data_IF_340299493409
#
_entry.id   IF_340299493409
#
_cell.length_a   1.000
_cell.length_b   1.000
_cell.length_c   1.000
_cell.angle_alpha   90.00
_cell.angle_beta   90.00
_cell.angle_gamma   90.00
#
_symmetry.space_group_name_H-M   'P 1'
#
loop_
_entity.id
_entity.type
_entity.pdbx_description
1 polymer ?
#
# COMPACT_ATOMS: atom_id res chain seq x y z
N UNK A 1 1.63 -12.78 24.57
CA UNK A 1 0.72 -11.78 22.67
C UNK A 1 -0.69 -11.72 23.04
N UNK A 2 -1.55 -11.60 24.38
CA UNK A 2 -2.86 -11.46 24.39
C UNK A 2 -3.12 -10.43 22.82
N UNK A 3 -4.15 -11.09 22.31
CA UNK A 3 -4.49 -10.12 20.63
C UNK A 3 -5.49 -9.52 21.40
N UNK A 4 -5.77 -8.46 22.06
CA UNK A 4 -6.70 -7.22 21.58
C UNK A 4 -7.64 -7.89 20.65
N UNK A 5 -8.67 -8.11 21.17
CA UNK A 5 -10.26 -8.53 20.19
C UNK A 5 -10.13 -7.82 19.26
N UNK A 6 -9.60 -7.80 17.98
CA UNK A 6 -9.56 -7.03 17.10
C UNK A 6 -10.98 -6.69 16.34
N UNK A 7 -11.77 -6.42 16.61
CA UNK A 7 -13.03 -5.49 16.52
C UNK A 7 -12.96 -5.01 14.89
N UNK A 8 -13.26 -5.79 13.76
CA UNK A 8 -13.00 -6.02 12.37
C UNK A 8 -14.37 -5.58 11.91
N UNK A 9 -14.23 -4.27 11.61
CA UNK A 9 -15.49 -3.79 11.14
C UNK A 9 -15.45 -3.55 9.48
N UNK A 10 -16.51 -3.13 8.74
CA UNK A 10 -16.30 -3.13 7.23
C UNK A 10 -15.74 -1.46 7.11
N UNK A 11 -16.33 -0.99 8.23
CA UNK A 11 -15.67 0.51 7.57
C UNK A 11 -14.24 0.70 7.68
N UNK A 12 -13.69 -0.31 9.46
CA UNK A 12 -12.15 -0.16 9.99
C UNK A 12 -11.18 -1.13 8.46
N UNK A 13 -11.86 -2.14 7.87
CA UNK A 13 -11.28 -2.50 7.02
C UNK A 13 -10.78 -1.69 5.49
N UNK A 14 -12.05 -0.89 5.50
CA UNK A 14 -12.02 0.03 4.16
C UNK A 14 -11.11 1.20 4.42
N UNK A 15 -10.92 1.52 5.85
CA UNK A 15 -9.93 2.73 5.92
C UNK A 15 -8.34 1.87 5.83
N UNK A 16 -8.47 0.69 6.86
CA UNK A 16 -6.98 -0.19 5.94
C UNK A 16 -6.78 -0.14 4.69
N UNK A 17 -7.53 -0.24 3.98
CA UNK A 17 -7.24 -0.05 2.77
C UNK A 17 -7.23 1.31 1.87
N UNK A 18 -7.50 2.08 2.44
CA UNK A 18 -7.23 3.37 1.85
C UNK A 18 -5.68 4.06 2.47
N UNK A 19 -5.48 3.52 3.57
CA UNK A 19 -4.00 3.73 4.18
C UNK A 19 -3.02 2.42 3.35
N UNK A 20 -3.48 1.41 2.61
CA UNK A 20 -2.45 1.21 1.85
C UNK A 20 -2.43 1.50 0.49
N UNK A 21 -3.61 1.58 0.20
CA UNK A 21 -3.38 2.70 -1.23
C UNK A 21 -2.32 3.66 -1.23
N UNK A 22 -2.61 4.76 -0.19
CA UNK A 22 -1.66 5.37 0.15
C UNK A 22 -0.38 5.78 0.13
N UNK A 23 -0.18 4.32 1.24
CA UNK A 23 1.00 3.77 0.99
C UNK A 23 1.68 3.84 -0.19
N UNK A 24 1.42 2.96 -1.24
CA UNK A 24 1.84 2.58 -2.47
C UNK A 24 1.82 3.97 -3.22
N UNK A 25 1.25 4.75 -3.20
CA UNK A 25 1.39 6.23 -3.75
C UNK A 25 2.87 6.81 -3.37
N UNK A 26 2.82 6.92 -2.10
CA UNK A 26 4.00 7.92 -1.40
C UNK A 26 5.18 6.63 -1.57
N UNK A 27 5.04 5.58 -1.05
CA UNK A 27 6.42 5.05 -1.69
C UNK A 27 7.15 4.55 -3.32
N UNK A 28 5.91 5.03 -4.30
CA UNK A 28 6.37 5.14 -5.59
C UNK A 28 6.59 6.46 -5.99
N UNK A 29 6.14 7.57 -5.00
CA UNK A 29 6.62 9.30 -5.51
C UNK A 29 8.01 9.10 -4.78
N UNK A 30 8.16 8.47 -3.43
CA UNK A 30 9.68 8.58 -3.12
C UNK A 30 10.79 8.14 -4.08
N UNK A 31 10.32 6.41 -4.88
CA UNK A 31 11.52 6.14 -5.66
C UNK A 31 11.58 7.32 -6.74
N UNK A 32 10.36 7.87 -7.63
CA UNK A 32 11.12 8.53 -8.34
C UNK A 32 11.51 9.70 -8.33
N UNK A 33 11.63 10.34 -7.14
CA UNK A 33 11.78 11.74 -6.24
C UNK A 33 13.33 11.68 -6.66
N UNK A 34 13.95 10.16 -6.43
CA UNK A 34 15.95 9.96 -6.49
C UNK A 34 16.14 10.43 -7.82
N UNK A 35 15.21 9.99 -9.06
CA UNK A 35 15.97 9.54 -10.39
C UNK A 35 16.85 10.69 -10.97
N UNK A 36 17.39 10.34 -11.56
CA UNK A 36 18.80 10.83 -12.55
C UNK A 36 19.56 11.77 -11.19
N UNK A 37 20.19 11.49 -9.78
CA UNK A 37 20.95 11.98 -9.28
C UNK A 37 22.48 11.86 -9.79
N UNK A 38 22.14 10.37 -9.80
CA UNK A 38 23.50 9.60 -10.33
C UNK A 38 24.14 10.76 -11.68
N UNK A 39 23.21 10.78 -12.62
CA UNK A 39 23.95 11.62 -14.05
C UNK A 39 23.78 13.44 -13.72
N UNK A 40 23.32 13.94 -12.70
CA UNK A 40 23.67 15.37 -12.35
C UNK A 40 24.68 15.26 -11.53
N UNK A 41 25.12 14.33 -10.26
CA UNK A 41 26.37 14.42 -10.35
C UNK A 41 27.73 14.09 -11.06
N UNK A 42 27.39 13.24 -11.93
CA UNK A 42 28.47 13.09 -13.41
C UNK A 42 28.57 14.87 -14.25
N UNK A 43 27.02 14.99 -14.01
CA UNK A 43 27.29 16.05 -15.06
C UNK A 43 27.90 17.52 -14.37
N UNK A 44 27.88 17.29 -12.92
CA UNK A 44 28.18 18.65 -12.27
C UNK A 44 30.15 18.48 -11.37
N UNK A 45 30.55 17.25 -11.62
CA UNK A 45 31.77 16.76 -11.15
C UNK A 45 32.72 15.95 -12.00
N UNK A 46 32.32 15.94 -13.52
CA UNK A 46 32.74 15.32 -14.37
C UNK A 46 33.57 13.93 -14.05
N UNK A 47 34.38 13.63 -14.57
CA UNK A 47 34.93 12.47 -14.95
C UNK A 47 35.47 11.71 -13.88
N UNK A 48 36.01 13.02 -13.15
CA UNK A 48 36.64 12.19 -11.35
C UNK A 48 35.42 11.94 -10.62
N UNK A 49 34.02 12.06 -10.51
CA UNK A 49 32.80 11.63 -10.04
C UNK A 49 32.32 10.24 -10.60
N UNK A 50 33.05 9.73 -11.40
CA UNK A 50 32.38 8.20 -12.01
C UNK A 50 31.81 6.97 -11.53
N UNK A 51 33.04 7.00 -10.58
CA UNK A 51 32.78 5.48 -9.87
C UNK A 51 31.70 5.80 -8.62
N UNK A 52 31.65 7.41 -8.28
CA UNK A 52 30.38 7.93 -7.55
C UNK A 52 29.41 7.74 -8.22
N UNK A 53 29.01 8.31 -9.43
CA UNK A 53 27.43 7.92 -10.04
C UNK A 53 27.60 6.65 -10.45
N UNK A 54 28.35 5.94 -10.85
CA UNK A 54 27.52 4.46 -11.24
C UNK A 54 27.37 3.76 -9.69
N UNK A 55 27.91 3.94 -8.52
CA UNK A 55 27.77 3.64 -7.62
C UNK A 55 26.17 4.10 -7.01
N UNK A 56 25.76 5.30 -7.40
CA UNK A 56 25.01 6.05 -7.05
C UNK A 56 23.27 5.01 -7.73
N UNK A 57 23.85 4.85 -9.40
CA UNK A 57 22.87 4.22 -9.98
C UNK A 57 22.79 3.06 -10.08
N UNK A 58 23.50 2.28 -8.95
CA UNK A 58 23.32 1.08 -8.94
C UNK A 58 22.57 0.73 -7.01
N UNK A 59 22.99 1.69 -6.54
CA UNK A 59 21.97 1.77 -5.43
C UNK A 59 20.44 2.87 -5.39
N UNK A 60 20.31 3.39 -6.39
CA UNK A 60 19.44 3.76 -7.07
C UNK A 60 18.45 3.00 -7.56
N UNK A 61 18.78 1.79 -8.41
CA UNK A 61 18.37 1.14 -9.17
C UNK A 61 17.58 -0.17 -8.56
N UNK A 62 18.44 -0.38 -7.53
CA UNK A 62 18.19 -1.20 -5.95
C UNK A 62 17.02 -0.65 -5.19
N UNK A 63 16.81 0.65 -4.98
CA UNK A 63 16.12 1.27 -4.03
C UNK A 63 14.55 1.49 -4.76
N UNK A 64 14.62 1.44 -6.23
CA UNK A 64 13.38 1.45 -7.36
C UNK A 64 12.86 0.36 -7.36
N UNK A 65 13.71 -0.61 -7.53
CA UNK A 65 12.75 -2.19 -7.18
C UNK A 65 12.46 -2.40 -5.95
N UNK A 66 13.22 -2.11 -4.60
CA UNK A 66 12.62 -2.25 -3.79
C UNK A 66 11.38 -1.82 -3.29
N UNK A 67 11.08 -0.14 -3.71
CA UNK A 67 10.15 0.69 -3.63
C UNK A 67 8.78 0.24 -4.55
N UNK A 68 9.42 -0.16 -5.61
CA UNK A 68 7.97 -1.04 -6.20
C UNK A 68 7.69 -2.22 -6.03
N UNK A 69 7.96 -3.19 -5.13
CA UNK A 69 7.94 -4.05 -4.15
C UNK A 69 6.99 -3.95 -3.28
N UNK A 70 7.29 -2.54 -2.50
CA UNK A 70 6.84 -2.43 -1.15
C UNK A 70 5.08 -1.35 -1.55
N UNK A 71 5.20 -0.75 -2.99
CA UNK A 71 4.07 -0.48 -3.39
C UNK A 71 3.28 -1.70 -3.92
N UNK A 72 3.33 -2.39 -4.29
CA UNK A 72 2.79 -3.74 -4.94
C UNK A 72 2.05 -4.85 -4.08
N UNK A 73 2.91 -4.89 -2.86
CA UNK A 73 2.79 -5.04 -1.49
C UNK A 73 1.08 -4.67 -0.78
N UNK A 74 1.70 -3.38 -0.67
CA UNK A 74 0.74 -2.51 -0.26
C UNK A 74 -0.58 -2.30 -1.48
N UNK A 75 -0.75 -2.36 -2.50
CA UNK A 75 -1.89 -2.38 -3.59
C UNK A 75 -2.84 -3.81 -3.45
N UNK A 76 -1.89 -5.24 -3.32
CA UNK A 76 -1.86 -6.20 -3.21
C UNK A 76 -2.92 -6.27 -1.75
N UNK A 77 -2.91 -5.76 -0.26
CA UNK A 77 -3.35 -5.36 0.85
C UNK A 77 -4.55 -4.73 0.56
N UNK A 78 -4.77 -3.10 -0.06
CA UNK A 78 -5.83 -2.81 -0.35
C UNK A 78 -7.08 -3.77 -0.71
N UNK A 79 -6.23 -4.35 -1.69
CA UNK A 79 -7.49 -5.66 -2.69
C UNK A 79 -8.11 -6.01 -1.54
N UNK A 80 -7.46 -7.13 -0.43
CA UNK A 80 -7.70 -7.85 0.40
C UNK A 80 -9.17 -7.03 1.25
N UNK A 81 -8.17 -6.36 1.26
CA UNK A 81 -9.28 -5.69 2.73
C UNK A 81 -10.13 -4.99 1.59
N UNK A 82 -10.26 -4.61 1.02
CA UNK A 82 -11.63 -4.03 0.26
C UNK A 82 -12.44 -5.30 -0.13
N UNK A 83 -11.94 -6.69 -0.56
CA UNK A 83 -12.42 -7.77 -0.86
C UNK A 83 -13.27 -8.02 0.78
N UNK A 84 -12.27 -8.35 1.60
CA UNK A 84 -12.97 -8.56 3.26
C UNK A 84 -14.05 -7.57 3.36
N UNK A 85 -13.60 -6.34 3.42
CA UNK A 85 -15.26 -5.13 3.84
C UNK A 85 -16.41 -5.48 3.05
N UNK A 86 -16.48 -5.80 1.53
CA UNK A 86 -17.33 -6.24 0.77
C UNK A 86 -18.30 -7.59 1.65
N UNK A 87 -17.01 -8.78 1.94
CA UNK A 87 -17.70 -9.88 2.47
C UNK A 87 -18.47 -9.14 3.30
N UNK A 88 -17.73 -9.21 4.62
CA UNK A 88 -18.39 -8.80 5.50
C UNK A 88 -19.71 -7.55 5.18
N UNK A 89 -19.66 -6.58 4.97
CA UNK A 89 -21.26 -6.23 4.42
C UNK A 89 -21.94 -6.74 3.47
N UNK A 90 -21.90 -7.79 2.82
CA UNK A 90 -22.54 -8.72 2.38
C UNK A 90 -23.67 -9.80 2.85
N UNK A 91 -22.54 -10.24 4.06
CA UNK A 91 -23.12 -11.31 5.25
C UNK A 91 -23.62 -10.37 6.41
N UNK A 92 -23.50 -9.26 6.74
CA UNK A 92 -24.17 -8.35 7.61
C UNK A 92 -25.49 -7.83 7.03
N UNK A 93 -25.54 -7.99 5.91
CA UNK A 93 -27.12 -7.61 5.19
C UNK A 93 -27.98 -8.74 4.87
N UNK A 94 -27.36 -9.67 4.75
CA UNK A 94 -28.14 -11.03 4.32
C UNK A 94 -28.50 -11.04 5.97
N UNK A 95 -27.40 -11.68 7.02
CA UNK A 95 -28.38 -11.50 8.30
C UNK A 95 -29.13 -10.67 8.69
N UNK A 96 -28.81 -9.42 8.63
CA UNK A 96 -29.72 -8.06 9.07
C UNK A 96 -30.82 -8.75 8.46
N UNK A 97 -31.25 -8.59 7.23
CA UNK A 97 -32.47 -8.83 6.57
C UNK A 97 -33.09 -10.47 6.91
N UNK A 98 -32.71 -11.15 7.09
CA UNK A 98 -33.01 -12.52 7.98
C UNK A 98 -33.32 -12.27 9.23
N UNK A 99 -32.98 -11.73 10.27
CA UNK A 99 -33.72 -11.56 11.79
C UNK A 99 -34.88 -10.30 11.31
N UNK A 100 -34.56 -9.78 10.50
CA UNK A 100 -35.91 -8.44 10.32
C UNK A 100 -36.87 -8.84 9.74
N UNK A 101 -37.06 -10.36 9.04
CA UNK A 101 -37.85 -11.23 8.55
C UNK A 101 -38.58 -12.26 9.71
N UNK A 102 -37.88 -12.66 10.69
CA UNK A 102 -38.15 -13.48 11.57
C UNK A 102 -39.11 -12.63 12.55
N UNK A 103 -38.29 -11.24 13.19
CA UNK A 103 -39.24 -10.09 13.62
C UNK A 103 -40.34 -9.48 13.56
N UNK A 104 -40.34 -9.46 12.60
CA UNK A 104 -41.43 -9.00 11.60
C UNK A 104 -43.12 -9.49 13.02
N UNK A 105 -43.75 -8.00 13.98
CA UNK A 105 -45.14 -8.60 14.52
C UNK A 105 -46.02 -8.45 13.37
N UNK A 106 -46.51 -9.46 13.59
CA UNK A 106 -48.12 -10.26 12.66
C UNK A 106 -49.42 -8.95 12.97
#
# INVERSE_FOLDING_TARGET
MSGEELRVTTAHLSELAVRHERAAHETRSATVATEGVDAAVKNTHGSIASATSSALDAVLSSRHSAGDRMANVSDTLRDKLTDAAKRYGSTDEAQGSALDSQVRPA
#
